data_IF_558009340603
#
_entry.id   IF_558009340603
#
_cell.length_a   1.000
_cell.length_b   1.000
_cell.length_c   1.000
_cell.angle_alpha   90.00
_cell.angle_beta   90.00
_cell.angle_gamma   90.00
#
_symmetry.space_group_name_H-M   'P 1'
#
loop_
_entity.id
_entity.type
_entity.pdbx_description
1 polymer ?
#
# COMPACT_ATOMS: atom_id res chain seq x y z
N UNK A 1 -15.39 -4.20 6.92
CA UNK A 1 -13.76 -4.12 7.80
C UNK A 1 -12.90 -2.90 6.99
N UNK A 2 -11.93 -2.88 7.84
CA UNK A 2 -10.63 -1.61 7.30
C UNK A 2 -9.79 -1.66 7.72
N UNK A 3 -8.82 -2.14 6.78
CA UNK A 3 -7.49 -2.60 6.95
C UNK A 3 -6.27 -1.50 6.64
N UNK A 4 -5.56 -1.12 7.36
CA UNK A 4 -4.42 0.08 6.54
C UNK A 4 -2.76 -0.81 6.60
N UNK A 5 -2.28 -0.55 5.81
CA UNK A 5 -0.54 -1.02 5.36
C UNK A 5 -0.07 -0.62 4.66
N UNK A 6 1.30 -0.28 4.78
CA UNK A 6 2.35 -0.06 4.42
C UNK A 6 2.85 -0.43 2.87
N UNK A 7 2.98 -0.27 1.81
CA UNK A 7 3.07 -0.46 0.89
C UNK A 7 4.43 -1.69 0.87
N UNK A 8 5.13 -1.46 1.49
CA UNK A 8 6.56 -2.90 1.53
C UNK A 8 6.14 -3.44 2.24
N UNK A 9 5.09 -4.30 3.06
CA UNK A 9 3.98 -4.60 3.94
C UNK A 9 2.57 -5.55 2.82
N UNK A 10 2.07 -4.49 2.36
CA UNK A 10 1.65 -5.44 1.39
C UNK A 10 1.82 -6.20 0.28
N UNK A 11 3.03 -5.56 -0.53
CA UNK A 11 3.69 -6.38 -1.00
C UNK A 11 4.59 -7.48 -0.59
N UNK A 12 4.47 -7.61 0.54
CA UNK A 12 5.75 -8.89 0.76
C UNK A 12 4.22 -9.94 1.17
N UNK A 13 3.35 -9.37 2.23
CA UNK A 13 1.90 -10.45 2.06
C UNK A 13 1.26 -11.20 1.21
N UNK A 14 1.53 -11.26 -0.39
CA UNK A 14 0.79 -11.55 -1.31
C UNK A 14 -0.29 -11.28 -1.57
N UNK A 15 -0.98 -9.97 -1.92
CA UNK A 15 -2.23 -9.47 -1.42
C UNK A 15 -2.94 -10.41 -2.51
N UNK A 16 -2.40 -10.47 -3.80
CA UNK A 16 -3.63 -11.56 -4.40
C UNK A 16 -4.83 -12.37 -4.16
N UNK A 17 -4.24 -13.67 -3.50
CA UNK A 17 -4.88 -14.48 -2.41
C UNK A 17 -6.11 -13.48 -1.57
N UNK A 18 -5.35 -12.88 -1.13
CA UNK A 18 -6.35 -11.99 0.39
C UNK A 18 -7.59 -11.16 -0.64
N UNK A 19 -7.35 -10.54 -1.78
CA UNK A 19 -8.23 -10.01 -2.69
C UNK A 19 -9.46 -10.97 -3.65
N UNK A 20 -8.55 -12.20 -3.74
CA UNK A 20 -9.52 -13.13 -4.35
C UNK A 20 -10.66 -14.12 -3.63
N UNK A 21 -10.36 -14.11 -1.94
CA UNK A 21 -11.01 -14.43 -0.93
C UNK A 21 -12.29 -13.56 -0.71
N UNK A 22 -11.49 -12.62 -0.34
CA UNK A 22 -12.41 -11.23 0.15
C UNK A 22 -13.71 -11.49 -1.20
N UNK A 23 -13.43 -11.58 -2.56
CA UNK A 23 -14.30 -11.00 -3.77
C UNK A 23 -15.20 -12.83 -3.36
N UNK A 24 -14.53 -14.11 -3.62
CA UNK A 24 -15.28 -14.73 -3.58
C UNK A 24 -16.22 -15.22 -2.47
N UNK A 25 -15.49 -15.16 -1.24
CA UNK A 25 -16.77 -15.07 -0.06
C UNK A 25 -17.25 -13.98 0.12
N UNK A 26 -17.37 -13.36 -0.51
CA UNK A 26 -18.32 -12.24 -0.19
C UNK A 26 -17.89 -10.97 1.27
N UNK A 27 -17.01 -11.20 1.46
CA UNK A 27 -16.26 -10.24 2.27
C UNK A 27 -15.85 -9.11 1.85
N UNK A 28 -16.41 -7.57 1.69
CA UNK A 28 -16.07 -6.58 1.30
C UNK A 28 -15.08 -6.02 2.59
N UNK A 29 -14.07 -5.47 1.79
CA UNK A 29 -12.92 -5.03 3.01
C UNK A 29 -12.51 -3.68 2.07
N UNK A 30 -12.14 -2.73 3.00
CA UNK A 30 -11.37 -1.50 2.17
C UNK A 30 -9.91 -1.62 2.94
N UNK A 31 -8.94 -1.95 1.79
CA UNK A 31 -7.42 -1.89 2.08
C UNK A 31 -7.09 -0.60 1.60
N UNK A 32 -6.20 0.33 2.34
CA UNK A 32 -5.47 1.32 2.42
C UNK A 32 -4.21 0.99 2.26
N UNK A 33 -3.41 1.47 1.36
CA UNK A 33 -1.98 1.77 1.13
C UNK A 33 -1.51 2.55 1.71
N UNK A 34 -0.60 2.58 2.57
CA UNK A 34 0.04 3.79 2.24
C UNK A 34 1.41 3.32 2.27
N UNK A 35 1.55 4.02 0.80
CA UNK A 35 2.73 3.80 -0.01
C UNK A 35 3.61 5.16 -0.19
N UNK A 36 5.24 5.00 0.54
CA UNK A 36 5.70 5.84 0.69
C UNK A 36 7.20 5.28 -0.21
N UNK A 37 7.01 4.15 -1.13
CA UNK A 37 7.80 3.48 -2.76
C UNK A 37 9.05 2.82 -1.62
N UNK A 38 8.65 2.49 -0.21
CA UNK A 38 9.66 2.05 0.82
C UNK A 38 9.72 1.06 1.28
N UNK A 39 10.51 0.34 1.57
CA UNK A 39 10.59 -0.95 2.45
C UNK A 39 11.30 0.05 3.83
N UNK A 40 10.70 0.75 4.46
CA UNK A 40 11.01 1.76 5.77
C UNK A 40 11.20 0.81 6.99
N UNK A 41 10.57 -0.19 7.04
CA UNK A 41 11.00 -0.93 8.14
C UNK A 41 12.32 -1.40 8.62
N UNK A 42 12.82 -1.86 7.26
CA UNK A 42 13.66 -2.97 6.85
C UNK A 42 14.98 -1.67 6.66
N UNK A 43 15.03 -0.47 6.30
CA UNK A 43 16.07 0.65 6.34
C UNK A 43 15.60 0.97 7.35
N UNK A 44 14.71 1.08 8.17
CA UNK A 44 14.79 1.76 9.58
C UNK A 44 15.76 0.75 10.49
N UNK A 45 15.73 -0.79 10.39
CA UNK A 45 15.91 -1.44 11.19
C UNK A 45 18.12 -1.79 10.46
N UNK A 46 17.85 -1.50 10.07
CA UNK A 46 19.57 -1.73 9.07
C UNK A 46 20.34 -0.12 9.92
N UNK A 47 19.38 1.22 9.52
CA UNK A 47 20.04 2.44 10.51
C UNK A 47 20.31 2.21 11.93
N UNK A 48 19.66 1.60 12.76
CA UNK A 48 19.81 1.35 14.07
C UNK A 48 20.73 0.26 14.34
N UNK A 49 21.05 -0.44 13.65
CA UNK A 49 22.30 -1.51 13.52
C UNK A 49 23.60 -1.30 13.37
N UNK A 50 23.11 -0.54 11.82
CA UNK A 50 24.70 0.30 11.48
C UNK A 50 24.56 2.19 11.08
N UNK A 51 24.68 2.84 12.26
CA UNK A 51 24.06 4.19 12.54
C UNK A 51 25.41 4.79 11.74
N UNK A 52 26.80 4.38 11.25
CA UNK A 52 28.04 4.65 10.92
C UNK A 52 28.16 3.82 9.57
N UNK A 53 27.19 3.04 9.36
CA UNK A 53 27.44 2.00 8.21
C UNK A 53 27.78 3.10 7.07
N UNK A 54 28.31 2.49 6.25
CA UNK A 54 28.37 2.59 4.58
C UNK A 54 27.03 3.12 3.82
N UNK A 55 25.98 2.41 3.71
CA UNK A 55 24.49 3.33 3.60
C UNK A 55 23.93 4.14 4.29
N UNK A 56 24.00 3.96 6.11
CA UNK A 56 24.15 5.66 6.32
C UNK A 56 24.98 6.61 5.58
N UNK A 57 26.08 6.58 5.49
CA UNK A 57 26.64 7.39 5.00
C UNK A 57 26.20 7.78 3.65
N UNK A 58 25.96 7.33 3.00
CA UNK A 58 25.78 7.78 1.96
C UNK A 58 24.27 8.15 1.81
N UNK A 59 23.38 7.70 2.74
CA UNK A 59 22.26 7.51 2.42
C UNK A 59 21.34 6.72 1.39
N UNK A 60 22.26 5.84 0.83
CA UNK A 60 21.12 5.22 -0.03
C UNK A 60 21.64 3.85 0.10
N UNK A 61 20.56 3.32 0.32
CA UNK A 61 20.30 1.35 0.70
C UNK A 61 19.86 0.85 -0.42
N UNK A 62 20.59 -0.21 -0.97
CA UNK A 62 19.77 -1.12 -2.18
C UNK A 62 19.48 -1.62 -1.87
N UNK A 63 17.62 -1.89 -2.20
CA UNK A 63 17.08 -2.80 -2.33
C UNK A 63 15.94 -2.63 -1.11
N UNK A 64 15.75 -1.47 -0.87
CA UNK A 64 14.96 -0.71 0.14
C UNK A 64 14.18 0.48 -0.42
N UNK A 65 14.33 0.17 -1.66
CA UNK A 65 13.56 0.97 -2.27
C UNK A 65 12.57 0.61 -3.47
N UNK A 66 11.40 0.81 -3.63
CA UNK A 66 9.93 0.27 -4.27
C UNK A 66 10.05 1.45 -5.31
N UNK A 67 11.20 1.59 -6.15
CA UNK A 67 10.79 2.50 -7.76
C UNK A 67 11.16 1.79 -8.85
N UNK A 68 10.38 1.69 -9.57
CA UNK A 68 9.16 2.84 -10.21
C UNK A 68 8.42 2.07 -8.94
N UNK A 69 7.08 2.49 -8.46
CA UNK A 69 5.72 2.32 -7.49
C UNK A 69 4.97 1.23 -7.88
N UNK A 70 4.57 -0.58 -7.97
CA UNK A 70 3.86 -0.43 -8.40
C UNK A 70 2.49 0.00 -8.16
N UNK A 71 1.35 0.01 -8.97
CA UNK A 71 -0.23 0.29 -9.13
C UNK A 71 -0.81 -0.86 -8.17
N UNK A 72 -0.64 -0.61 -6.81
CA UNK A 72 -1.32 -1.69 -6.05
C UNK A 72 -3.10 -1.63 -5.80
N UNK A 73 -3.54 -0.68 -6.51
CA UNK A 73 -5.00 -0.55 -6.39
C UNK A 73 -5.05 -1.65 -8.00
N UNK A 74 -4.27 -1.33 -8.53
CA UNK A 74 -4.68 -2.82 -9.72
C UNK A 74 -4.95 -4.08 -9.30
N UNK A 75 -4.05 -4.78 -8.11
CA UNK A 75 -3.98 -6.01 -7.57
C UNK A 75 -5.65 -6.45 -6.98
N UNK A 76 -6.15 -5.42 -6.38
CA UNK A 76 -7.35 -5.40 -6.26
C UNK A 76 -8.95 -5.69 -7.25
N UNK A 77 -8.63 -4.69 -8.68
CA UNK A 77 -9.40 -4.56 -9.23
C UNK A 77 -9.05 -6.34 -10.59
N UNK A 78 -8.09 -6.50 -10.12
CA UNK A 78 -7.71 -8.18 -11.00
C UNK A 78 -8.46 -8.90 -10.30
N UNK A 79 -9.40 -8.98 -9.36
CA UNK A 79 -10.18 -9.78 -8.52
C UNK A 79 -11.42 -9.16 -8.62
N UNK A 80 -12.01 -8.37 -9.51
CA UNK A 80 -13.22 -7.59 -9.72
C UNK A 80 -13.46 -6.43 -7.91
N UNK A 81 -12.69 -5.98 -7.82
CA UNK A 81 -12.53 -4.96 -6.65
C UNK A 81 -12.57 -3.78 -7.64
N UNK A 82 -12.55 -2.45 -6.60
CA UNK A 82 -12.72 -1.28 -6.73
C UNK A 82 -10.92 -0.61 -6.57
N UNK A 83 -10.40 -0.22 -7.21
CA UNK A 83 -8.99 -0.17 -7.20
C UNK A 83 -8.71 1.68 -7.72
N UNK A 84 -8.01 2.20 -6.62
CA UNK A 84 -8.33 3.63 -6.85
C UNK A 84 -6.60 4.60 -6.51
N UNK A 85 -5.79 5.24 -7.44
CA UNK A 85 -4.70 5.59 -6.71
C UNK A 85 -4.82 7.07 -6.16
N UNK A 86 -4.17 7.87 -4.94
CA UNK A 86 -4.62 8.42 -4.56
C UNK A 86 -2.98 9.33 -4.69
N UNK A 87 -3.00 10.65 -5.24
CA UNK A 87 -1.98 11.19 -5.42
C UNK A 87 -1.74 12.40 -4.69
N UNK A 88 -2.67 13.36 -4.32
CA UNK A 88 -2.77 14.25 -3.96
C UNK A 88 -3.35 14.48 -2.29
N UNK A 89 -3.73 15.38 -1.24
CA UNK A 89 -4.24 15.12 -0.41
C UNK A 89 -5.84 15.42 -0.63
N UNK A 90 -5.96 16.19 -1.46
CA UNK A 90 -7.59 16.81 -1.80
C UNK A 90 -8.13 15.78 -2.76
N UNK A 91 -7.56 14.42 -3.25
CA UNK A 91 -8.16 13.61 -3.72
C UNK A 91 -8.93 12.58 -2.87
N UNK A 92 -8.09 12.45 -1.13
CA UNK A 92 -7.95 11.24 -0.71
C UNK A 92 -9.42 11.44 -0.12
N UNK A 93 -10.12 12.64 0.08
CA UNK A 93 -11.71 12.39 0.90
C UNK A 93 -12.09 11.88 0.12
N UNK A 94 -12.42 12.43 -1.30
CA UNK A 94 -13.59 11.99 -2.34
C UNK A 94 -13.37 10.44 -2.72
N UNK A 95 -12.10 9.90 -2.82
CA UNK A 95 -11.91 8.50 -2.89
C UNK A 95 -11.78 7.88 -1.77
N UNK A 96 -11.69 8.05 -0.61
CA UNK A 96 -12.60 7.58 0.02
C UNK A 96 -14.09 7.00 0.56
N UNK A 97 -14.92 8.63 -0.39
CA UNK A 97 -16.22 7.75 -0.17
C UNK A 97 -16.51 7.29 -1.53
N UNK A 98 -15.76 7.11 -2.58
CA UNK A 98 -16.14 6.06 -3.57
C UNK A 98 -15.68 4.41 -3.09
N UNK A 99 -14.73 4.52 -2.36
CA UNK A 99 -14.07 3.18 -1.83
C UNK A 99 -15.33 2.80 -0.38
N UNK A 100 -15.52 3.57 0.29
CA UNK A 100 -16.55 3.07 0.77
C UNK A 100 -18.27 2.75 0.65
N UNK A 101 -18.32 3.45 -1.02
CA UNK A 101 -20.23 3.27 -1.55
C UNK A 101 -19.52 1.82 -2.06
N UNK A 102 -18.22 1.41 -2.64
CA UNK A 102 -18.21 -0.03 -3.42
C UNK A 102 -18.22 -1.09 -2.66
N UNK A 103 -17.56 -0.93 -1.04
CA UNK A 103 -17.65 -1.63 -0.15
C UNK A 103 -19.33 -1.96 0.89
N UNK A 104 -19.64 -1.15 0.78
CA UNK A 104 -21.42 -1.14 1.06
C UNK A 104 -21.70 -1.77 0.40
N UNK A 105 -21.85 -1.83 -1.13
CA UNK A 105 -22.39 -2.58 -2.14
C UNK A 105 -22.25 -4.13 -2.15
N UNK A 106 -20.58 -4.59 -1.47
CA UNK A 106 -20.39 -5.73 -1.79
C UNK A 106 -19.14 -6.32 -2.44
N UNK A 107 -18.58 -4.88 -3.17
CA UNK A 107 -17.20 -4.65 -3.78
C UNK A 107 -15.79 -4.48 -2.71
N UNK A 108 -14.92 -5.45 -3.05
CA UNK A 108 -13.83 -4.82 -2.27
C UNK A 108 -13.14 -3.51 -2.66
N UNK A 109 -12.34 -2.95 -1.76
CA UNK A 109 -11.91 -1.85 -2.02
C UNK A 109 -10.26 -1.81 -1.72
N UNK A 110 -9.37 -1.05 -2.48
CA UNK A 110 -7.81 -0.21 -2.00
C UNK A 110 -7.57 0.64 -3.06
N UNK A 111 -7.20 1.43 -1.87
CA UNK A 111 -6.59 3.05 -2.25
C UNK A 111 -4.75 2.80 -2.20
N UNK A 112 -4.85 3.04 -3.02
CA UNK A 112 -3.02 2.84 -3.33
C UNK A 112 -3.08 4.62 -2.64
N UNK A 113 -2.71 5.17 -1.34
CA UNK A 113 -2.11 6.24 -1.36
C UNK A 113 -0.97 6.80 -1.19
N UNK A 114 -0.49 7.88 -2.00
CA UNK A 114 0.84 8.19 -2.32
C UNK A 114 1.36 8.79 -1.19
N UNK A 115 2.63 8.83 -0.04
CA UNK A 115 2.94 9.56 0.91
C UNK A 115 4.17 9.83 0.78
N UNK A 116 4.96 10.73 1.40
CA UNK A 116 6.25 11.11 1.30
C UNK A 116 6.81 10.07 2.15
N UNK A 117 7.96 9.99 1.72
CA UNK A 117 9.48 9.53 2.15
C UNK A 117 9.72 10.46 3.31
N UNK A 118 9.68 9.57 4.52
CA UNK A 118 10.26 10.53 5.77
C UNK A 118 12.27 9.97 5.14
N UNK A 119 12.98 10.96 4.96
CA UNK A 119 14.30 10.64 4.64
C UNK A 119 15.02 10.61 5.99
#
# INVERSE_FOLDING_TARGET
>A
MIATVGDGSYMFGNPLPYHYVGRAESLPTLTIVTNNMMWGAVRQSTLDVYPDGKAAKANVMPLTELRPSPDFEKVVESCGGHGEKVETAAELKPALERAFEAVRSGTPATLNVMTQMRR
#
